data_IF_344639355898
#
_entry.id   IF_344639355898
#
_cell.length_a   1.000
_cell.length_b   1.000
_cell.length_c   1.000
_cell.angle_alpha   90.00
_cell.angle_beta   90.00
_cell.angle_gamma   90.00
#
_symmetry.space_group_name_H-M   'P 1'
#
loop_
_entity.id
_entity.type
_entity.pdbx_description
1 polymer ?
#
# COMPACT_ATOMS: atom_id res chain seq x y z
N UNK A 1 -24.83 -17.69 -10.07
CA UNK A 1 -23.53 -17.39 -10.13
C UNK A 1 -22.58 -16.70 -9.33
N UNK A 2 -23.52 -15.65 -8.77
CA UNK A 2 -22.83 -14.42 -8.17
C UNK A 2 -22.81 -14.67 -7.15
N UNK A 3 -23.58 -15.45 -6.20
CA UNK A 3 -23.75 -16.07 -4.64
C UNK A 3 -22.77 -17.14 -4.15
N UNK A 4 -22.64 -17.60 -4.88
CA UNK A 4 -21.37 -18.60 -4.63
C UNK A 4 -20.17 -17.75 -4.52
N UNK A 5 -20.02 -16.77 -4.91
CA UNK A 5 -18.21 -15.96 -5.27
C UNK A 5 -18.08 -14.97 -3.61
N UNK A 6 -19.32 -14.57 -3.82
CA UNK A 6 -19.71 -14.36 -1.87
C UNK A 6 -19.28 -15.02 -1.27
N UNK A 7 -19.81 -16.27 -0.91
CA UNK A 7 -19.43 -17.11 0.07
C UNK A 7 -18.70 -18.06 -0.25
N UNK A 8 -17.77 -18.56 -1.11
CA UNK A 8 -16.70 -19.37 -1.74
C UNK A 8 -15.79 -18.67 -2.29
N UNK A 9 -15.37 -18.03 -2.67
CA UNK A 9 -14.37 -16.62 -2.97
C UNK A 9 -13.65 -16.11 -1.84
N UNK A 10 -12.45 -17.12 -2.04
CA UNK A 10 -11.74 -16.80 -1.17
C UNK A 10 -11.50 -15.09 -1.08
N UNK A 11 -12.44 -14.43 -0.35
CA UNK A 11 -11.85 -12.69 -0.30
C UNK A 11 -10.82 -13.16 0.52
N UNK A 12 -9.61 -12.45 0.32
CA UNK A 12 -8.42 -12.54 1.77
C UNK A 12 -8.90 -11.60 2.63
N UNK A 13 -8.71 -11.83 3.93
CA UNK A 13 -9.20 -11.24 4.90
C UNK A 13 -8.58 -9.82 5.01
N UNK A 14 -8.86 -8.63 5.80
CA UNK A 14 -8.30 -7.38 5.62
C UNK A 14 -7.05 -7.39 6.63
N UNK A 15 -6.77 -8.62 7.75
CA UNK A 15 -6.10 -8.79 8.34
C UNK A 15 -4.53 -8.87 7.22
N UNK A 16 -5.17 -9.93 6.57
CA UNK A 16 -4.18 -10.64 5.57
C UNK A 16 -3.19 -9.66 4.51
N UNK A 17 -4.46 -9.18 4.01
CA UNK A 17 -3.95 -7.70 2.79
C UNK A 17 -3.56 -6.47 3.87
N UNK A 18 -3.95 -6.12 4.86
CA UNK A 18 -2.19 -5.24 6.13
C UNK A 18 -1.30 -5.80 6.20
N UNK A 19 -1.32 -7.18 6.19
CA UNK A 19 -0.06 -7.52 7.06
C UNK A 19 0.56 -7.89 5.09
N UNK A 20 0.33 -7.97 4.04
CA UNK A 20 1.16 -8.20 3.27
C UNK A 20 1.65 -6.71 2.74
N UNK A 21 0.52 -5.74 2.74
CA UNK A 21 0.74 -4.12 2.58
C UNK A 21 2.21 -4.00 3.62
N UNK A 22 2.33 -4.22 4.61
CA UNK A 22 2.93 -3.15 5.55
C UNK A 22 4.50 -4.17 5.38
N UNK A 23 4.43 -5.29 4.89
CA UNK A 23 5.64 -6.25 4.70
C UNK A 23 5.76 -5.91 3.51
N UNK A 24 5.59 -5.30 2.21
CA UNK A 24 5.98 -5.25 0.89
C UNK A 24 7.21 -4.37 0.51
N UNK A 25 8.14 -4.63 -0.02
CA UNK A 25 9.01 -3.82 -0.26
C UNK A 25 9.19 -3.93 -1.60
N UNK A 26 10.30 -2.88 -2.52
CA UNK A 26 10.70 -2.81 -3.77
C UNK A 26 11.16 -4.01 -4.10
N UNK A 27 11.33 -4.91 -4.86
CA UNK A 27 12.29 -5.93 -5.79
C UNK A 27 13.34 -5.55 -6.65
N UNK A 28 14.32 -6.05 -6.17
CA UNK A 28 15.33 -5.93 -7.14
C UNK A 28 15.29 -6.09 -8.55
N UNK A 29 15.17 -4.95 -9.57
CA UNK A 29 15.14 -5.13 -10.88
C UNK A 29 13.40 -4.30 -11.22
N UNK A 30 12.70 -4.34 -10.23
CA UNK A 30 11.56 -3.80 -10.25
C UNK A 30 11.49 -1.95 -10.73
N UNK A 31 11.00 -1.82 -11.73
CA UNK A 31 10.90 -0.28 -12.11
C UNK A 31 9.84 0.74 -10.81
N UNK A 32 10.44 2.08 -10.85
CA UNK A 32 9.69 3.02 -9.83
C UNK A 32 8.49 2.87 -10.07
N UNK A 33 7.64 2.70 -11.23
CA UNK A 33 6.39 2.68 -11.64
C UNK A 33 5.75 1.64 -11.54
N UNK A 34 6.63 0.26 -11.71
CA UNK A 34 5.76 -0.90 -11.49
C UNK A 34 5.89 -1.02 -9.18
N UNK A 35 6.71 -0.45 -9.34
CA UNK A 35 6.32 -0.35 -7.74
C UNK A 35 5.34 0.36 -7.20
N UNK A 36 5.38 1.56 -7.55
CA UNK A 36 4.17 2.43 -7.34
C UNK A 36 2.64 1.86 -7.60
N UNK A 37 2.51 0.97 -8.39
CA UNK A 37 1.56 0.85 -8.92
C UNK A 37 1.17 -0.81 -8.19
N UNK A 38 1.76 -1.50 -8.03
CA UNK A 38 1.65 -2.31 -6.42
C UNK A 38 1.58 -1.98 -5.67
N UNK A 39 2.38 -0.99 -5.02
CA UNK A 39 1.96 -0.32 -3.62
C UNK A 39 0.43 0.22 -3.64
N UNK A 40 -0.17 1.06 -4.70
CA UNK A 40 -1.48 1.45 -4.58
C UNK A 40 -2.18 0.39 -4.52
N UNK A 41 -2.44 -0.78 -5.15
CA UNK A 41 -3.20 -1.99 -5.45
C UNK A 41 -3.36 -2.75 -4.21
N UNK A 42 -2.04 -2.71 -3.80
CA UNK A 42 -2.23 -3.62 -2.12
C UNK A 42 -2.73 -2.65 -1.20
N UNK A 43 -2.33 -1.14 -1.35
CA UNK A 43 -2.64 -0.50 -0.58
C UNK A 43 -4.56 -0.10 -0.24
N UNK A 44 -5.43 -0.10 -1.87
CA UNK A 44 -6.51 -0.37 -2.13
C UNK A 44 -6.96 -1.76 -1.55
N UNK A 45 -6.49 -2.52 -1.40
CA UNK A 45 -7.09 -3.91 -1.08
C UNK A 45 -6.99 -4.37 0.85
N UNK A 46 -6.19 -3.64 0.97
CA UNK A 46 -5.80 -3.70 2.66
C UNK A 46 -6.61 -2.74 3.13
N UNK A 47 -7.22 -1.53 2.48
CA UNK A 47 -8.02 -0.36 2.95
C UNK A 47 -9.09 -0.35 2.68
N UNK A 48 -9.77 -1.48 2.23
CA UNK A 48 -10.93 -1.13 1.44
C UNK A 48 -12.38 -1.06 1.50
N UNK A 49 -12.29 -0.67 3.02
CA UNK A 49 -12.89 -0.15 3.51
C UNK A 49 -13.10 1.00 4.72
N UNK A 50 -11.60 1.29 4.04
CA UNK A 50 -11.32 3.14 4.67
C UNK A 50 -11.50 3.90 3.32
N UNK A 51 -11.03 5.28 3.63
CA UNK A 51 -11.69 6.30 2.70
C UNK A 51 -10.29 6.01 1.84
N UNK A 52 -10.47 6.57 0.52
CA UNK A 52 -9.43 6.77 -0.82
C UNK A 52 -8.58 7.17 0.01
N UNK A 53 -8.26 8.57 0.60
CA UNK A 53 -7.50 9.37 1.16
C UNK A 53 -6.61 8.87 1.85
N UNK A 54 -7.17 7.72 2.56
CA UNK A 54 -6.30 6.98 3.40
C UNK A 54 -5.38 6.31 3.28
N UNK A 55 -6.24 5.26 2.01
CA UNK A 55 -5.35 4.23 1.91
C UNK A 55 -4.26 4.98 0.59
N UNK A 56 -4.38 6.66 0.11
CA UNK A 56 -3.29 6.83 -0.44
C UNK A 56 -2.39 7.36 0.34
N UNK A 57 -2.58 7.89 1.32
CA UNK A 57 -1.52 8.59 2.20
C UNK A 57 -0.50 7.14 2.80
N UNK A 58 -1.24 5.68 3.30
CA UNK A 58 -0.58 4.60 3.28
C UNK A 58 0.13 4.42 2.07
N UNK A 59 -0.31 4.63 0.81
CA UNK A 59 -0.07 4.22 -0.29
C UNK A 59 1.83 4.78 -0.41
N UNK A 60 1.69 6.55 0.00
CA UNK A 60 2.74 7.12 -0.40
C UNK A 60 3.55 7.24 1.01
N UNK A 61 3.52 6.67 1.74
CA UNK A 61 4.19 6.34 2.72
C UNK A 61 4.91 4.55 2.87
N UNK A 62 4.25 4.45 2.21
CA UNK A 62 4.80 2.71 2.09
C UNK A 62 5.57 3.05 0.79
N UNK A 63 5.55 3.91 -0.29
CA UNK A 63 6.29 3.61 -1.84
C UNK A 63 7.88 3.97 -1.05
N UNK A 64 7.57 5.17 -0.17
CA UNK A 64 9.11 6.22 0.00
C UNK A 64 9.83 4.88 1.34
N UNK A 65 9.50 4.23 2.33
CA UNK A 65 9.70 3.48 3.10
C UNK A 65 10.24 2.24 2.21
N UNK A 66 9.90 1.89 1.45
CA UNK A 66 9.89 0.43 0.62
C UNK A 66 10.17 0.54 -0.54
N UNK A 67 11.44 1.39 -1.02
CA UNK A 67 12.27 1.94 -2.18
C UNK A 67 13.57 0.75 -1.74
N UNK A 68 14.30 0.27 -2.50
CA UNK A 68 15.80 -0.26 -2.55
C UNK A 68 16.20 0.78 -2.47
N UNK A 69 16.42 2.06 -2.99
CA UNK A 69 17.40 2.95 -2.81
C UNK A 69 17.18 3.61 -1.75
N UNK A 70 18.05 3.07 -0.30
CA UNK A 70 17.40 3.71 1.22
C UNK A 70 17.62 5.20 1.08
N UNK A 71 18.69 6.28 0.38
CA UNK A 71 18.83 6.92 0.47
C UNK A 71 17.69 8.14 -0.34
N UNK A 72 17.18 7.57 -1.70
CA UNK A 72 15.95 8.23 -2.31
C UNK A 72 14.87 8.17 -1.40
N UNK A 73 14.42 7.05 -0.97
CA UNK A 73 13.42 6.83 0.22
C UNK A 73 13.48 8.34 1.77
N UNK A 74 14.78 8.25 2.15
CA UNK A 74 14.69 9.10 3.11
C UNK A 74 14.54 10.24 2.50
N UNK A 75 15.06 10.76 1.51
CA UNK A 75 14.85 12.36 1.10
C UNK A 75 12.63 12.31 0.41
N UNK A 76 12.44 11.25 0.01
CA UNK A 76 11.04 11.28 -0.29
C UNK A 76 10.54 11.77 1.31
N UNK A 77 10.21 10.65 1.79
CA UNK A 77 10.11 10.63 3.43
C UNK A 77 10.14 11.90 4.20
N UNK A 78 11.19 13.11 4.25
CA UNK A 78 11.51 13.95 4.63
C UNK A 78 10.51 15.41 3.80
N UNK A 79 10.22 15.13 2.78
CA UNK A 79 9.37 16.06 2.05
C UNK A 79 7.90 15.74 2.08
N UNK A 80 7.34 14.95 2.07
CA UNK A 80 6.34 14.28 2.48
C UNK A 80 5.70 15.14 3.79
N UNK A 81 4.46 16.15 3.46
CA UNK A 81 4.11 16.51 4.88
C UNK A 81 3.74 15.29 5.66
N UNK A 82 4.43 14.74 6.12
CA UNK A 82 3.68 14.22 7.66
C UNK A 82 2.23 14.53 7.81
N UNK A 83 1.20 13.72 7.48
CA UNK A 83 0.09 13.79 7.82
C UNK A 83 0.13 14.36 9.51
N UNK A 84 0.06 15.84 9.42
CA UNK A 84 -0.39 16.15 10.70
C UNK A 84 -1.78 16.40 11.29
N UNK A 85 -2.09 15.60 12.01
CA UNK A 85 -3.44 15.37 13.36
C UNK A 85 -4.79 14.99 11.96
N UNK A 86 -4.82 14.12 12.52
CA UNK A 86 -6.57 14.13 12.43
C UNK A 86 -6.69 13.99 13.81
N UNK A 87 -7.26 14.98 14.23
CA UNK A 87 -8.26 15.77 15.44
C UNK A 87 -9.31 14.56 15.74
#
# INVERSE_FOLDING_TARGET
MQRLQERFGARELPATAQSRFQNVQQEVGESLDDWSDRVLTLAKTAFRDLSYAYATVQAVTKFSHGLLDKEAGKHLSLQLPMATECI
#
